data_IF_153516095498
#
_entry.id   IF_153516095498
#
_cell.length_a   1.000
_cell.length_b   1.000
_cell.length_c   1.000
_cell.angle_alpha   90.00
_cell.angle_beta   90.00
_cell.angle_gamma   90.00
#
_symmetry.space_group_name_H-M   'P 1'
#
loop_
_entity.id
_entity.type
_entity.pdbx_description
1 polymer ?
#
# COMPACT_ATOMS: atom_id res chain seq x y z
N UNK A 1 -11.91 15.84 -4.39
CA UNK A 1 -11.40 16.89 -3.33
C UNK A 1 -10.11 17.31 -4.72
N UNK A 2 -9.69 18.72 -3.22
CA UNK A 2 -8.10 19.51 -4.02
C UNK A 2 -7.24 18.85 -4.09
N UNK A 3 -6.12 18.73 -4.91
CA UNK A 3 -4.83 18.54 -4.87
C UNK A 3 -3.84 18.51 -3.14
N UNK A 4 -4.21 19.16 -2.68
CA UNK A 4 -3.41 19.74 -1.70
C UNK A 4 -4.20 19.76 -0.20
N UNK A 5 -5.48 19.41 -0.58
CA UNK A 5 -6.01 18.25 0.68
C UNK A 5 -5.91 16.94 0.41
N UNK A 6 -5.51 16.40 -1.11
CA UNK A 6 -4.94 14.95 -1.07
C UNK A 6 -3.39 14.52 -0.64
N UNK A 7 -2.96 15.93 -0.59
CA UNK A 7 -1.56 15.91 -0.27
C UNK A 7 -1.29 15.87 1.30
N UNK A 8 -2.32 16.46 2.04
CA UNK A 8 -2.51 16.65 3.44
C UNK A 8 -3.26 15.03 3.91
N UNK A 9 -3.98 14.57 3.39
CA UNK A 9 -4.72 13.48 3.53
C UNK A 9 -3.40 12.28 3.73
N UNK A 10 -2.50 12.47 2.48
CA UNK A 10 -1.59 11.21 2.58
C UNK A 10 -0.55 11.33 3.04
N UNK A 11 -0.16 12.85 3.52
CA UNK A 11 1.15 13.16 4.54
C UNK A 11 0.33 12.65 6.11
N UNK A 12 -1.14 12.11 6.33
CA UNK A 12 -1.64 12.17 7.65
C UNK A 12 -1.45 10.56 7.47
N UNK A 13 -2.09 9.55 6.59
CA UNK A 13 -2.25 8.16 6.51
C UNK A 13 -0.19 7.95 6.61
N UNK A 14 0.48 8.14 5.74
CA UNK A 14 2.18 8.40 6.12
C UNK A 14 2.03 7.82 7.42
N UNK A 15 1.79 8.89 7.83
CA UNK A 15 2.64 8.96 9.56
C UNK A 15 1.59 7.86 10.81
N UNK A 16 0.60 7.21 9.81
CA UNK A 16 0.14 6.06 10.61
C UNK A 16 0.89 4.79 10.34
N UNK A 17 1.23 3.86 11.30
CA UNK A 17 1.77 2.62 10.80
C UNK A 17 0.70 1.82 10.79
N UNK A 18 0.91 0.85 9.71
CA UNK A 18 -0.40 -0.30 9.52
C UNK A 18 0.45 -1.37 8.87
N UNK A 19 1.70 -2.22 9.54
CA UNK A 19 1.99 -3.33 9.31
C UNK A 19 0.74 -4.56 9.12
N UNK A 20 0.96 -5.37 7.80
CA UNK A 20 0.11 -6.57 7.87
C UNK A 20 -0.37 -7.63 9.38
N UNK A 21 -2.01 -6.98 9.78
CA UNK A 21 -2.25 -7.54 11.03
C UNK A 21 -2.21 -6.71 12.13
N UNK A 22 -1.47 -5.56 11.96
CA UNK A 22 -1.83 -4.57 12.97
C UNK A 22 -1.82 -2.72 11.93
N UNK A 23 -3.19 -2.91 12.02
CA UNK A 23 -3.64 -2.02 10.43
C UNK A 23 -4.15 -0.68 11.34
N UNK A 24 -4.52 -1.38 13.04
CA UNK A 24 -5.37 -0.09 13.85
C UNK A 24 -5.42 1.33 13.46
N UNK A 25 -4.23 2.12 13.87
CA UNK A 25 -4.07 3.33 13.04
C UNK A 25 -4.72 3.93 12.10
N UNK A 26 -4.36 3.30 10.97
CA UNK A 26 -4.56 3.84 9.79
C UNK A 26 -6.39 3.34 9.49
N UNK A 27 -6.60 2.25 10.22
CA UNK A 27 -7.99 2.16 10.36
C UNK A 27 -8.65 2.99 10.58
N UNK A 28 -8.20 4.02 11.72
CA UNK A 28 -8.82 5.04 11.99
C UNK A 28 -9.17 6.19 11.79
N UNK A 29 -8.09 6.65 10.88
CA UNK A 29 -7.95 7.54 9.54
C UNK A 29 -9.16 7.43 8.31
N UNK A 30 -9.20 5.85 8.11
CA UNK A 30 -9.87 5.34 6.74
C UNK A 30 -11.58 5.44 7.62
N UNK A 31 -11.89 4.96 8.74
CA UNK A 31 -13.01 5.18 9.28
C UNK A 31 -13.72 6.07 9.44
N UNK A 32 -12.74 7.28 10.06
CA UNK A 32 -13.11 9.05 9.68
C UNK A 32 -13.61 9.41 8.70
N UNK A 33 -12.91 9.16 7.57
CA UNK A 33 -13.03 9.68 6.26
C UNK A 33 -14.07 8.75 5.86
N UNK A 34 -14.22 7.81 5.67
CA UNK A 34 -15.52 6.57 5.08
C UNK A 34 -16.65 7.31 5.51
N UNK A 35 -16.53 7.40 6.59
CA UNK A 35 -18.09 7.87 7.47
C UNK A 35 -18.37 9.34 7.40
N UNK A 36 -17.66 10.21 6.84
CA UNK A 36 -17.76 11.92 6.62
C UNK A 36 -18.29 11.93 5.23
N UNK A 37 -18.41 10.43 4.61
CA UNK A 37 -19.02 10.37 2.90
C UNK A 37 -20.60 10.53 3.98
N UNK A 38 -21.06 10.11 4.55
CA UNK A 38 -22.73 9.74 4.89
C UNK A 38 -23.46 8.26 4.83
N UNK A 39 -22.53 7.43 4.36
CA UNK A 39 -23.04 6.29 4.23
C UNK A 39 -22.66 4.90 4.80
N UNK A 40 -23.31 3.58 4.40
CA UNK A 40 -22.64 2.76 5.60
C UNK A 40 -21.45 2.43 5.25
N UNK A 41 -20.89 1.91 7.05
CA UNK A 41 -19.25 2.22 6.94
C UNK A 41 -19.18 0.81 7.97
N UNK A 42 -18.30 0.07 7.85
CA UNK A 42 -18.26 -1.25 8.42
C UNK A 42 -16.93 -1.83 8.26
N UNK A 43 -16.47 -2.89 9.44
CA UNK A 43 -15.34 -3.35 9.04
C UNK A 43 -15.88 -4.93 9.46
N UNK A 44 -14.94 -5.85 8.55
CA UNK A 44 -15.62 -7.22 7.70
C UNK A 44 -14.74 -8.09 9.19
N UNK A 45 -14.73 -9.34 8.81
CA UNK A 45 -14.58 -10.51 9.56
C UNK A 45 -12.31 -10.53 9.48
N UNK A 46 -12.28 -10.07 8.27
CA UNK A 46 -11.02 -9.84 7.73
C UNK A 46 -10.25 -8.60 8.03
N UNK A 47 -10.51 -7.91 8.51
CA UNK A 47 -10.30 -6.41 8.95
C UNK A 47 -10.34 -5.52 7.84
N UNK A 48 -10.78 -5.98 6.92
CA UNK A 48 -11.14 -4.77 5.27
C UNK A 48 -12.17 -3.71 6.00
N UNK A 49 -12.01 -2.41 5.62
CA UNK A 49 -13.07 -1.33 5.95
C UNK A 49 -13.80 -1.14 4.51
N UNK A 50 -15.12 -1.56 4.73
CA UNK A 50 -16.11 -1.41 3.87
C UNK A 50 -17.30 0.01 4.15
N UNK A 51 -17.13 1.00 2.79
CA UNK A 51 -18.14 1.73 2.99
C UNK A 51 -18.84 1.59 1.29
N UNK A 52 -20.41 1.45 1.56
CA UNK A 52 -21.48 1.09 0.41
C UNK A 52 -22.12 2.67 -0.24
N UNK A 53 -22.38 2.00 -1.18
CA UNK A 53 -23.32 3.27 -1.66
C UNK A 53 -23.90 2.71 -2.70
N UNK A 54 -25.37 2.55 -1.95
CA UNK A 54 -26.49 1.75 -2.32
C UNK A 54 -26.41 2.15 -3.68
N UNK A 55 -27.22 1.02 -4.80
CA UNK A 55 -27.83 1.61 -6.72
C UNK A 55 -28.53 0.39 -6.41
N UNK A 56 -29.20 -0.06 -7.63
CA UNK A 56 -29.99 -0.94 -8.33
C UNK A 56 -29.23 -1.68 -9.50
N UNK A 57 -27.84 -1.19 -9.79
CA UNK A 57 -27.53 -1.87 -10.95
C UNK A 57 -26.62 -3.18 -10.82
N UNK A 58 -25.34 -3.13 -11.34
CA UNK A 58 -24.19 -3.95 -11.19
C UNK A 58 -23.71 -3.79 -10.01
N UNK A 59 -22.82 -4.79 -9.63
CA UNK A 59 -22.26 -4.65 -8.12
C UNK A 59 -20.88 -4.04 -8.40
N UNK A 60 -20.16 -3.29 -7.74
CA UNK A 60 -18.85 -2.77 -8.24
C UNK A 60 -17.97 -2.59 -7.12
N UNK A 61 -16.92 -3.47 -6.99
CA UNK A 61 -16.09 -3.30 -5.76
C UNK A 61 -14.96 -2.22 -5.98
N UNK A 62 -14.36 -1.42 -5.54
CA UNK A 62 -13.31 -0.48 -5.53
C UNK A 62 -12.24 -0.82 -4.06
N UNK A 63 -11.28 -1.42 -4.59
CA UNK A 63 -10.09 -1.59 -3.70
C UNK A 63 -9.12 -0.87 -3.40
N UNK A 64 -8.56 -0.49 -2.67
CA UNK A 64 -6.89 -0.15 -2.74
C UNK A 64 -6.52 -0.34 -0.67
N UNK A 65 -5.06 -1.22 -0.52
CA UNK A 65 -5.03 -1.78 0.38
C UNK A 65 -4.24 -0.46 1.66
N UNK A 66 -4.81 -1.17 2.36
CA UNK A 66 -4.28 -0.15 4.04
C UNK A 66 -2.83 -0.93 4.71
N UNK A 67 -2.08 -1.90 4.62
CA UNK A 67 -0.88 -2.40 4.75
C UNK A 67 -0.07 -1.73 4.37
N UNK A 68 1.29 -1.63 4.76
CA UNK A 68 2.65 -1.46 4.54
C UNK A 68 3.61 -2.41 4.70
N UNK A 69 4.35 -2.25 4.30
CA UNK A 69 5.61 -3.31 4.74
C UNK A 69 6.84 -2.87 5.52
N UNK A 70 6.70 -4.16 6.24
CA UNK A 70 7.11 -4.08 7.60
C UNK A 70 7.75 -5.25 7.58
N UNK A 71 8.16 -5.18 9.22
CA UNK A 71 8.98 -6.53 9.76
C UNK A 71 8.57 -7.10 10.95
N UNK A 72 8.70 -8.35 11.15
CA UNK A 72 8.28 -8.98 12.29
C UNK A 72 9.36 -9.74 13.17
N UNK A 73 9.15 -9.83 14.42
CA UNK A 73 10.46 -9.62 15.08
C UNK A 73 10.40 -11.01 15.34
N UNK A 74 11.83 -11.97 15.22
CA UNK A 74 11.80 -13.18 15.36
C UNK A 74 12.58 -13.69 16.72
N UNK A 75 13.18 -12.69 16.93
CA UNK A 75 14.07 -13.27 18.67
C UNK A 75 14.80 -11.91 19.13
N UNK A 76 14.82 -12.16 20.53
CA UNK A 76 15.19 -11.06 21.11
C UNK A 76 17.14 -11.75 21.76
N UNK A 77 17.73 -11.15 21.54
CA UNK A 77 19.04 -11.53 21.78
C UNK A 77 19.28 -11.01 23.25
N UNK A 78 20.59 -11.40 23.58
CA UNK A 78 20.77 -11.42 25.06
C UNK A 78 21.59 -9.89 25.14
N UNK A 79 21.83 -9.05 24.18
CA UNK A 79 21.97 -8.04 24.24
C UNK A 79 20.73 -6.85 24.00
N UNK A 80 19.88 -7.52 23.77
CA UNK A 80 18.61 -6.57 23.84
C UNK A 80 18.53 -6.13 22.20
N UNK A 81 19.43 -6.88 21.30
CA UNK A 81 19.19 -6.82 20.05
C UNK A 81 18.05 -7.48 19.60
N UNK A 82 17.00 -7.15 18.42
CA UNK A 82 16.12 -8.04 17.97
C UNK A 82 16.81 -8.50 16.50
N UNK A 83 16.34 -9.40 16.22
CA UNK A 83 16.18 -10.19 15.11
C UNK A 83 15.13 -10.17 14.08
N UNK A 84 14.69 -9.75 13.37
CA UNK A 84 13.75 -9.93 12.42
C UNK A 84 14.10 -10.32 11.05
N UNK A 85 12.25 -10.78 10.44
CA UNK A 85 12.28 -11.21 9.16
C UNK A 85 11.56 -10.14 8.42
N UNK A 86 11.08 -9.97 7.30
CA UNK A 86 10.12 -9.31 6.33
C UNK A 86 8.43 -9.55 6.82
N UNK A 87 7.49 -9.11 6.69
CA UNK A 87 6.36 -9.17 5.95
C UNK A 87 6.08 -7.97 4.77
N UNK A 88 5.86 -8.74 3.96
CA UNK A 88 5.91 -8.39 2.32
C UNK A 88 7.29 -8.09 1.84
N UNK A 89 7.20 -8.13 0.49
CA UNK A 89 8.14 -8.10 -0.51
C UNK A 89 9.43 -7.09 -0.28
N UNK A 90 9.75 -6.90 0.76
CA UNK A 90 11.04 -6.16 0.84
C UNK A 90 12.32 -6.66 1.37
N UNK A 91 13.34 -6.14 0.86
CA UNK A 91 14.94 -6.45 1.61
C UNK A 91 15.21 -5.32 2.33
N UNK A 92 16.77 -5.65 3.04
CA UNK A 92 16.76 -4.95 4.38
C UNK A 92 17.86 -3.68 3.80
N UNK A 93 17.99 -3.51 2.37
CA UNK A 93 18.46 -2.60 1.52
C UNK A 93 17.99 -1.72 0.97
N UNK A 94 16.61 -2.20 1.28
CA UNK A 94 15.54 -0.85 0.55
C UNK A 94 15.30 0.04 1.57
N UNK A 95 15.10 -0.43 2.89
CA UNK A 95 14.51 -0.10 4.55
C UNK A 95 15.97 1.13 4.48
N UNK A 96 17.50 0.55 4.38
CA UNK A 96 18.19 1.76 4.75
C UNK A 96 18.44 1.13 5.99
N UNK A 97 19.74 1.30 6.74
CA UNK A 97 20.21 2.51 7.89
C UNK A 97 19.44 3.08 8.68
N UNK A 98 18.67 3.14 9.95
CA UNK A 98 17.86 4.38 10.62
C UNK A 98 17.01 4.15 10.94
N UNK A 99 16.36 4.66 11.76
CA UNK A 99 14.89 4.49 12.58
C UNK A 99 13.70 3.73 12.00
N UNK A 100 13.30 2.97 13.35
CA UNK A 100 12.41 1.89 13.02
C UNK A 100 11.69 1.77 14.73
N UNK A 101 10.50 1.87 14.19
CA UNK A 101 8.97 2.20 15.45
C UNK A 101 8.95 0.10 15.43
N UNK A 102 9.29 -0.17 16.59
CA UNK A 102 8.85 -1.56 17.04
C UNK A 102 7.19 -1.48 18.01
N UNK A 103 5.95 -2.23 17.38
CA UNK A 103 5.01 -1.72 18.19
C UNK A 103 4.92 -2.65 19.21
N UNK A 104 4.97 -2.31 20.35
CA UNK A 104 4.61 -3.02 21.54
C UNK A 104 2.82 -3.47 21.95
N UNK A 105 2.83 -4.23 23.00
CA UNK A 105 1.42 -4.77 22.86
C UNK A 105 0.70 -3.50 22.93
N UNK A 106 0.63 -2.58 24.09
CA UNK A 106 0.03 -1.70 25.18
C UNK A 106 -0.44 -0.64 24.09
N UNK A 107 0.20 -0.76 22.23
CA UNK A 107 0.11 0.70 21.28
C UNK A 107 1.37 1.58 21.76
N UNK A 108 2.29 1.05 22.94
CA UNK A 108 4.03 1.66 23.00
C UNK A 108 4.65 1.42 22.06
N UNK A 109 5.50 2.52 21.45
CA UNK A 109 6.31 2.38 20.62
C UNK A 109 7.68 2.57 21.13
N UNK A 110 8.54 1.07 20.70
CA UNK A 110 10.40 1.41 21.08
C UNK A 110 10.47 1.50 19.95
N UNK A 111 11.78 2.65 19.75
CA UNK A 111 12.19 2.97 18.96
C UNK A 111 13.89 2.04 18.69
N UNK A 112 14.08 1.94 17.70
CA UNK A 112 14.83 1.29 17.23
C UNK A 112 15.73 1.75 16.13
N UNK A 113 17.22 0.92 15.69
CA UNK A 113 17.69 1.41 14.44
C UNK A 113 18.01 -0.07 13.82
N UNK A 114 17.46 0.14 12.37
CA UNK A 114 18.27 -1.38 11.51
C UNK A 114 19.78 -0.82 10.94
N UNK A 115 20.13 -2.20 11.56
CA UNK A 115 21.62 -2.10 11.78
C UNK A 115 22.48 -3.03 11.24
N UNK A 116 23.12 -2.93 9.96
CA UNK A 116 24.12 -4.05 9.81
C UNK A 116 25.60 -3.94 10.65
N UNK A 117 25.96 -3.09 11.83
CA UNK A 117 27.07 -3.52 12.40
C UNK A 117 28.17 -2.84 11.75
N UNK A 118 29.13 -2.38 12.60
CA UNK A 118 30.71 -1.43 12.13
C UNK A 118 31.16 -1.97 10.99
N UNK A 119 31.58 -1.06 9.82
CA UNK A 119 32.69 -1.44 8.77
C UNK A 119 34.50 -2.21 9.58
N UNK A 120 34.24 -1.46 10.71
CA UNK A 120 36.35 -2.09 11.23
C UNK A 120 36.11 -3.04 11.36
N UNK A 121 35.75 -4.42 11.13
CA UNK A 121 36.25 -5.89 11.18
C UNK A 121 36.50 -6.28 9.82
N UNK A 122 37.06 -7.52 10.24
CA UNK A 122 37.52 -8.37 9.19
C UNK A 122 37.21 -9.48 9.09
N UNK A 123 35.73 -9.62 9.84
CA UNK A 123 35.45 -10.90 10.23
C UNK A 123 33.00 -10.67 10.20
N UNK A 124 32.65 -11.78 9.97
CA UNK A 124 31.11 -11.65 10.04
C UNK A 124 30.63 -11.24 8.98
N UNK A 125 29.46 -10.51 8.94
CA UNK A 125 28.62 -9.71 7.83
C UNK A 125 28.89 -8.89 7.12
N UNK A 126 29.93 -7.99 8.15
CA UNK A 126 30.57 -6.57 7.25
C UNK A 126 31.74 -7.38 6.04
N UNK A 127 32.41 -8.69 6.63
CA UNK A 127 33.17 -9.36 5.72
C UNK A 127 32.89 -10.05 4.49
N UNK A 128 31.44 -10.68 4.66
CA UNK A 128 30.85 -11.17 3.96
C UNK A 128 30.13 -10.09 2.62
N UNK A 129 29.38 -8.68 3.29
CA UNK A 129 28.89 -8.31 2.25
C UNK A 129 30.38 -6.97 1.69
N UNK A 130 31.43 -7.16 1.84
CA UNK A 130 32.79 -6.84 1.33
C UNK A 130 32.87 -7.73 0.23
N UNK A 131 32.91 -8.81 0.40
CA UNK A 131 32.71 -10.22 -0.94
C UNK A 131 31.87 -10.11 -1.44
N UNK A 132 30.66 -9.05 -1.68
CA UNK A 132 29.96 -9.03 -2.84
C UNK A 132 28.46 -10.02 -2.30
N UNK A 133 28.88 -10.56 -1.26
CA UNK A 133 27.18 -11.00 -0.73
C UNK A 133 26.43 -9.96 -0.58
N UNK A 134 24.78 -10.14 -1.12
CA UNK A 134 23.21 -9.61 -1.10
C UNK A 134 23.31 -10.00 0.51
N UNK A 135 22.86 -8.24 0.83
CA UNK A 135 22.69 -8.10 2.11
C UNK A 135 20.59 -8.69 2.38
N UNK A 136 20.93 -9.69 3.08
CA UNK A 136 19.76 -10.69 3.82
C UNK A 136 19.21 -9.91 5.39
N UNK A 137 17.93 -10.38 5.43
CA UNK A 137 17.64 -10.33 6.63
C UNK A 137 17.99 -10.82 8.13
N UNK A 138 18.34 -12.29 7.51
CA UNK A 138 19.90 -12.95 8.96
C UNK A 138 21.27 -12.38 9.17
N UNK A 139 21.63 -10.88 8.20
CA UNK A 139 22.63 -10.49 8.75
C UNK A 139 22.29 -8.86 9.09
N UNK A 140 20.87 -8.94 9.89
CA UNK A 140 20.80 -7.05 9.94
C UNK A 140 20.07 -7.38 10.94
N UNK A 141 20.37 -6.52 12.29
CA UNK A 141 19.01 -6.64 13.55
C UNK A 141 18.65 -5.03 13.88
N UNK A 142 17.70 -5.27 14.60
CA UNK A 142 17.28 -3.93 15.28
C UNK A 142 18.06 -3.37 16.70
N UNK A 143 18.52 -2.38 16.57
CA UNK A 143 19.35 -2.30 18.04
C UNK A 143 17.99 -1.22 18.52
N UNK A 144 18.11 -1.84 19.83
CA UNK A 144 17.19 -0.92 20.83
C UNK A 144 17.63 0.29 21.64
N UNK A 145 18.78 -0.30 22.52
CA UNK A 145 19.43 0.32 23.26
C UNK A 145 18.87 0.02 24.79
N UNK A 146 18.04 -1.38 24.65
CA UNK A 146 17.29 -1.67 26.03
C UNK A 146 17.86 -3.17 25.83
N UNK A 147 17.92 -3.47 27.84
CA UNK A 147 17.87 -5.06 27.89
C UNK A 147 16.94 -5.79 27.70
N UNK A 148 16.89 -6.85 27.51
CA UNK A 148 15.90 -8.17 27.12
C UNK A 148 14.97 -7.84 28.09
N UNK A 149 15.08 -7.89 29.22
CA UNK A 149 13.65 -7.75 30.34
C UNK A 149 13.15 -6.36 30.47
N UNK A 150 14.03 -5.29 29.91
CA UNK A 150 13.09 -4.12 29.82
C UNK A 150 12.31 -3.77 28.24
N UNK A 151 12.84 -4.78 27.43
CA UNK A 151 11.92 -4.80 26.29
C UNK A 151 10.64 -5.62 26.75
N UNK A 152 10.77 -6.76 27.02
CA UNK A 152 9.68 -7.72 27.81
C UNK A 152 8.72 -6.66 28.47
N UNK A 153 9.22 -5.75 29.24
CA UNK A 153 8.40 -5.17 30.41
C UNK A 153 7.70 -4.39 29.37
N UNK A 154 7.89 -3.99 28.24
CA UNK A 154 7.20 -3.05 27.34
C UNK A 154 6.26 -3.70 26.37
N UNK A 155 6.76 -4.98 26.66
CA UNK A 155 5.86 -5.70 25.83
C UNK A 155 6.26 -5.92 24.27
N UNK A 156 7.35 -6.42 24.18
CA UNK A 156 8.07 -6.26 22.67
C UNK A 156 8.29 -7.60 22.83
N UNK A 157 8.15 -8.57 22.25
CA UNK A 157 8.32 -9.60 22.37
C UNK A 157 8.35 -10.49 20.52
N UNK A 158 8.62 -12.34 20.70
CA UNK A 158 8.48 -12.85 19.27
C UNK A 158 6.94 -12.65 18.49
N UNK A 159 7.00 -11.61 17.75
CA UNK A 159 5.93 -11.20 16.45
C UNK A 159 5.57 -10.31 17.10
N UNK A 160 6.00 -8.88 17.88
CA UNK A 160 5.98 -7.68 17.65
C UNK A 160 6.25 -7.28 16.45
N UNK A 161 5.36 -6.35 15.88
CA UNK A 161 5.53 -5.68 14.49
C UNK A 161 6.57 -4.40 14.89
N UNK A 162 7.46 -4.01 13.78
CA UNK A 162 8.11 -3.09 13.36
C UNK A 162 8.53 -2.92 11.75
N UNK A 163 8.16 -1.04 11.84
CA UNK A 163 7.95 -0.92 10.24
C UNK A 163 9.14 0.69 10.67
N UNK A 164 8.87 1.06 8.79
CA UNK A 164 10.00 2.49 9.06
C UNK A 164 9.25 3.46 10.17
N UNK A 165 10.30 4.09 10.86
CA UNK A 165 9.76 4.91 11.78
C UNK A 165 9.01 6.43 10.94
N UNK A 166 8.33 6.51 11.99
CA UNK A 166 7.19 7.91 11.47
C UNK A 166 7.90 8.98 10.69
N UNK A 167 9.13 9.44 11.24
CA UNK A 167 9.63 10.90 10.90
C UNK A 167 10.32 10.57 9.43
N UNK A 168 10.67 9.00 9.05
CA UNK A 168 11.34 8.60 7.71
C UNK A 168 10.07 8.69 7.20
N UNK A 169 8.90 8.56 6.98
CA UNK A 169 7.50 8.68 6.50
C UNK A 169 6.62 10.16 6.15
N UNK A 170 7.75 11.35 6.23
CA UNK A 170 7.55 12.78 6.14
C UNK A 170 7.85 12.51 4.12
N UNK A 171 6.49 13.21 3.40
CA UNK A 171 6.43 13.71 2.18
C UNK A 171 7.89 14.56 2.02
N UNK A 172 8.91 13.92 0.85
CA UNK A 172 9.91 15.14 0.66
C UNK A 172 9.24 15.50 -0.82
N UNK A 173 9.70 16.44 -0.88
CA UNK A 173 9.49 17.62 -2.32
C UNK A 173 10.84 17.71 -2.84
N UNK A 174 10.74 17.13 -4.11
CA UNK A 174 12.19 17.78 -5.28
C UNK A 174 11.85 17.71 -6.57
N UNK A 175 12.04 18.86 -7.16
CA UNK A 175 11.69 19.28 -8.38
C UNK A 175 10.33 19.18 -8.37
N UNK A 176 9.51 18.26 -9.47
CA UNK A 176 7.71 18.40 -9.53
C UNK A 176 7.65 16.44 -8.62
N UNK A 177 8.43 15.84 -7.75
CA UNK A 177 8.37 14.71 -7.65
C UNK A 177 7.96 15.13 -5.87
N UNK A 178 7.53 13.92 -5.52
CA UNK A 178 7.21 13.48 -4.42
C UNK A 178 7.90 12.29 -3.58
N UNK A 179 8.50 12.03 -2.53
CA UNK A 179 8.82 10.36 -2.28
C UNK A 179 8.87 10.47 -0.54
N UNK A 180 8.14 9.21 -0.12
CA UNK A 180 7.88 8.63 1.09
C UNK A 180 7.77 7.20 0.71
N UNK A 181 8.66 6.56 2.20
CA UNK A 181 8.30 5.29 2.18
C UNK A 181 6.82 4.87 2.48
N UNK A 182 6.00 4.20 1.64
CA UNK A 182 4.87 3.88 1.98
C UNK A 182 4.13 4.44 1.18
N UNK A 183 4.30 5.18 0.15
CA UNK A 183 3.13 5.51 -0.90
C UNK A 183 2.14 4.60 -1.69
N UNK A 184 3.06 3.51 -1.48
CA UNK A 184 2.66 1.62 -1.86
C UNK A 184 1.42 2.05 -0.29
N UNK A 185 0.30 1.40 -0.64
CA UNK A 185 -1.12 1.94 -1.55
C UNK A 185 -1.86 3.16 -0.47
N UNK A 186 -1.07 4.26 0.30
CA UNK A 186 -1.53 5.20 0.81
C UNK A 186 -1.94 6.67 -0.61
N UNK A 187 -1.32 6.42 -1.71
CA UNK A 187 -1.93 6.95 -2.45
C UNK A 187 -3.10 6.53 -3.01
N UNK A 188 -3.15 5.17 -3.11
CA UNK A 188 -4.40 4.72 -3.63
C UNK A 188 -5.84 4.78 -2.61
N UNK A 189 -5.07 4.66 -1.44
CA UNK A 189 -6.01 5.14 -0.73
C UNK A 189 -6.97 6.27 -0.24
N UNK A 190 -6.10 7.34 -0.62
CA UNK A 190 -6.66 8.81 -0.64
C UNK A 190 -7.13 8.86 -2.01
N UNK A 191 -7.05 7.90 -3.24
CA UNK A 191 -7.81 8.50 -4.51
C UNK A 191 -9.36 7.47 -4.24
N UNK A 192 -9.24 6.31 -3.14
CA UNK A 192 -10.41 5.67 -3.18
C UNK A 192 -11.07 6.86 -2.19
N UNK A 193 -10.85 7.55 -1.09
CA UNK A 193 -11.34 8.45 -0.16
C UNK A 193 -12.14 9.75 -1.02
N UNK A 194 -11.50 10.12 -2.13
CA UNK A 194 -11.55 10.78 -2.85
C UNK A 194 -12.63 11.11 -3.90
N UNK A 195 -12.76 9.28 -4.61
CA UNK A 195 -13.82 8.93 -5.56
C UNK A 195 -15.11 8.92 -4.22
N UNK A 196 -15.31 8.16 -3.29
CA UNK A 196 -16.28 7.57 -2.56
C UNK A 196 -16.99 9.04 -1.92
N UNK A 197 -16.16 10.42 -0.85
CA UNK A 197 -16.85 11.46 -0.89
C UNK A 197 -17.57 12.21 -2.16
N UNK A 198 -16.74 12.27 -3.52
CA UNK A 198 -17.51 12.84 -4.89
C UNK A 198 -18.92 11.85 -5.34
N UNK A 199 -18.66 10.48 -4.99
CA UNK A 199 -19.57 9.74 -5.74
C UNK A 199 -20.26 9.14 -4.79
N UNK A 200 -20.72 9.42 -3.24
CA UNK A 200 -21.41 8.71 -2.71
C UNK A 200 -22.77 9.81 -2.62
N UNK A 201 -23.03 10.97 -3.43
CA UNK A 201 -23.87 11.72 -3.30
C UNK A 201 -24.67 12.25 -4.88
N UNK A 202 -23.73 11.46 -6.33
CA UNK A 202 -23.89 11.30 -7.24
C UNK A 202 -24.79 10.80 -7.99
N UNK A 203 -25.55 9.63 -6.95
CA UNK A 203 -26.59 9.02 -7.43
C UNK A 203 -26.38 8.15 -8.60
N UNK A 204 -25.30 7.48 -9.05
CA UNK A 204 -25.43 6.52 -10.00
C UNK A 204 -25.94 5.51 -10.06
N UNK A 205 -26.44 4.59 -11.16
CA UNK A 205 -26.95 3.40 -10.94
C UNK A 205 -26.70 2.57 -10.06
N UNK A 206 -24.91 2.04 -9.79
CA UNK A 206 -24.31 1.06 -9.45
C UNK A 206 -24.50 0.91 -7.89
N UNK A 207 -24.71 -0.38 -7.83
CA UNK A 207 -24.44 -0.75 -6.02
C UNK A 207 -23.05 -1.14 -5.92
N UNK A 208 -22.26 0.29 -5.43
CA UNK A 208 -20.91 0.71 -5.16
C UNK A 208 -20.40 0.32 -3.36
N UNK A 209 -19.02 -0.68 -3.45
CA UNK A 209 -18.56 -0.76 -2.50
C UNK A 209 -17.13 -0.11 -2.32
N UNK A 210 -16.55 0.67 -1.64
CA UNK A 210 -15.11 1.21 -1.80
C UNK A 210 -14.79 0.29 -0.72
N UNK A 211 -13.47 -0.14 -0.27
CA UNK A 211 -12.49 -1.12 0.74
C UNK A 211 -11.48 -0.99 0.01
N UNK A 212 -10.72 -0.94 1.91
CA UNK A 212 -9.83 -0.57 2.69
C UNK A 212 -9.24 -2.00 2.80
N UNK A 213 -8.82 -2.73 1.76
CA UNK A 213 -8.21 -3.78 1.71
C UNK A 213 -7.18 -4.08 2.78
N UNK A 214 -7.27 -5.26 3.72
CA UNK A 214 -5.91 -5.93 4.22
C UNK A 214 -5.01 -7.21 3.53
N UNK A 215 -3.65 -6.95 4.51
CA UNK A 215 -2.75 -8.18 3.97
C UNK A 215 -2.89 -8.50 2.48
N UNK A 216 -2.95 -6.99 1.94
CA UNK A 216 -2.50 -7.07 0.22
C UNK A 216 -0.84 -7.43 -0.16
N UNK A 217 0.13 -7.45 1.00
CA UNK A 217 1.37 -7.39 0.89
C UNK A 217 1.89 -8.55 1.15
N UNK A 218 0.92 -8.98 1.66
CA UNK A 218 1.61 -10.65 2.38
C UNK A 218 0.30 -11.50 1.56
N UNK A 219 0.08 -11.64 0.60
CA UNK A 219 -0.99 -13.04 -0.45
C UNK A 219 -1.91 -12.12 -0.90
N UNK A 220 -2.21 -10.87 -0.90
CA UNK A 220 -4.03 -10.13 -1.68
C UNK A 220 -4.81 -11.11 -0.85
N UNK A 221 -4.91 -10.94 0.63
CA UNK A 221 -5.69 -11.46 1.18
C UNK A 221 -7.37 -11.24 1.70
N UNK A 222 -7.12 -9.91 1.59
CA UNK A 222 -8.25 -9.20 2.32
C UNK A 222 -9.14 -8.87 0.61
N UNK A 223 -8.43 -8.09 -0.05
CA UNK A 223 -9.82 -8.19 -1.34
C UNK A 223 -10.09 -9.68 -1.71
N UNK A 224 -9.69 -10.77 -1.61
CA UNK A 224 -10.26 -12.08 -1.67
C UNK A 224 -11.14 -12.45 -0.97
N UNK A 225 -11.14 -12.20 0.74
CA UNK A 225 -12.04 -12.52 1.30
C UNK A 225 -13.46 -11.21 1.32
N UNK A 226 -12.94 -10.22 0.84
CA UNK A 226 -14.10 -9.37 0.73
C UNK A 226 -14.52 -9.78 -0.51
N UNK A 227 -14.09 -9.85 -1.49
CA UNK A 227 -14.85 -10.59 -2.74
C UNK A 227 -15.65 -11.68 -2.75
N UNK A 228 -15.25 -12.25 -1.84
CA UNK A 228 -16.09 -13.56 -1.39
C UNK A 228 -17.08 -13.10 -0.99
N UNK A 229 -17.27 -12.37 0.09
CA UNK A 229 -18.54 -11.79 0.80
C UNK A 229 -19.37 -10.83 -0.31
N UNK A 230 -19.13 -9.99 -0.77
CA UNK A 230 -19.93 -9.08 -1.66
C UNK A 230 -19.92 -9.53 -2.79
N UNK A 231 -19.55 -10.64 -3.87
CA UNK A 231 -19.86 -11.28 -4.58
C UNK A 231 -19.65 -10.40 -5.80
N UNK A 232 -18.98 -9.30 -6.15
CA UNK A 232 -19.18 -8.12 -7.23
C UNK A 232 -19.17 -9.01 -8.95
N UNK A 233 -19.94 -7.79 -8.91
CA UNK A 233 -19.58 -8.37 -11.04
C UNK A 233 -17.87 -7.91 -11.69
N UNK A 234 -17.67 -6.30 -11.09
CA UNK A 234 -16.68 -6.00 -11.40
C UNK A 234 -15.59 -5.60 -10.01
N UNK A 235 -14.73 -5.65 -10.24
CA UNK A 235 -13.42 -5.43 -9.29
C UNK A 235 -12.28 -4.89 -9.62
N UNK A 236 -12.04 -3.70 -9.27
CA UNK A 236 -11.37 -2.15 -9.66
C UNK A 236 -10.41 -2.41 -8.52
N UNK A 237 -8.67 -2.26 -8.80
CA UNK A 237 -8.08 -2.32 -7.71
C UNK A 237 -7.35 -1.00 -8.01
N UNK A 238 -7.34 0.00 -7.57
CA UNK A 238 -6.28 1.35 -7.45
C UNK A 238 -4.52 0.81 -6.51
N UNK A 239 -3.76 0.92 -7.03
CA UNK A 239 -2.54 -0.01 -6.50
C UNK A 239 -1.12 1.20 -7.36
N UNK A 240 -0.02 0.91 -6.55
CA UNK A 240 0.75 2.17 -7.03
C UNK A 240 1.49 0.74 -8.81
N UNK A 241 1.87 1.56 -9.44
CA UNK A 241 2.65 0.82 -10.85
C UNK A 241 4.36 1.07 -11.08
N UNK A 242 4.77 0.10 -10.54
CA UNK A 242 6.21 0.06 -11.05
C UNK A 242 6.87 0.26 -11.67
N UNK A 243 7.56 1.37 -12.13
CA UNK A 243 8.64 1.78 -13.17
C UNK A 243 9.83 0.90 -13.33
N UNK A 244 9.87 0.27 -13.86
CA UNK A 244 11.26 -1.09 -13.80
C UNK A 244 11.71 -0.76 -15.49
N UNK A 245 13.15 -1.08 -15.54
CA UNK A 245 13.60 -1.37 -17.14
C UNK A 245 13.40 -2.11 -17.97
N UNK A 246 12.50 -3.23 -18.03
CA UNK A 246 11.46 -3.89 -18.69
C UNK A 246 10.13 -3.45 -18.85
N UNK A 247 9.70 -2.26 -18.34
CA UNK A 247 8.31 -1.57 -18.65
C UNK A 247 8.18 -0.21 -19.78
N UNK A 248 7.53 0.12 -20.27
CA UNK A 248 7.47 1.21 -21.28
C UNK A 248 7.09 2.23 -20.63
N UNK A 249 7.19 2.40 -19.05
CA UNK A 249 6.52 3.52 -18.49
C UNK A 249 7.46 4.20 -18.39
N UNK A 250 7.04 5.88 -18.13
CA UNK A 250 7.69 6.86 -17.35
C UNK A 250 7.03 7.24 -15.89
N UNK A 251 7.84 7.87 -15.38
CA UNK A 251 7.32 8.12 -14.37
C UNK A 251 7.13 10.02 -14.19
N UNK A 252 5.50 10.25 -14.44
CA UNK A 252 5.22 11.43 -14.58
C UNK A 252 3.43 11.16 -14.00
N UNK A 253 2.65 11.82 -14.10
CA UNK A 253 1.17 12.28 -13.31
C UNK A 253 0.27 11.23 -14.17
N UNK A 254 0.79 10.54 -15.40
CA UNK A 254 -0.14 9.67 -15.94
C UNK A 254 -0.61 8.39 -15.08
N UNK A 255 -2.32 8.09 -15.09
CA UNK A 255 -2.06 6.88 -14.91
C UNK A 255 -1.86 5.74 -15.48
N UNK A 256 -1.37 4.89 -14.67
CA UNK A 256 -1.26 3.15 -15.47
C UNK A 256 -1.95 2.60 -15.42
N UNK A 257 -2.64 1.95 -16.85
CA UNK A 257 -3.26 0.87 -16.50
C UNK A 257 -2.83 -0.49 -16.93
N UNK A 258 -3.09 -1.21 -15.87
CA UNK A 258 -2.54 -2.94 -16.24
C UNK A 258 -3.57 -3.55 -17.41
N UNK A 259 -3.09 -4.26 -17.86
CA UNK A 259 -3.34 -5.28 -19.29
C UNK A 259 -3.31 -6.24 -18.35
N UNK A 260 -2.52 -7.16 -17.97
CA UNK A 260 -2.37 -8.12 -16.99
C UNK A 260 -1.03 -7.93 -15.99
N UNK A 261 -1.10 -9.10 -15.39
CA UNK A 261 -0.14 -9.06 -14.10
C UNK A 261 -0.35 -10.71 -14.27
N UNK A 262 -0.33 -11.09 -12.69
CA UNK A 262 -0.01 -12.48 -12.18
C UNK A 262 -1.73 -13.55 -13.15
N UNK A 263 -2.69 -12.05 -13.17
CA UNK A 263 -3.74 -12.41 -14.34
C UNK A 263 -3.94 -11.57 -15.56
N UNK A 264 -4.81 -11.74 -16.67
CA UNK A 264 -5.21 -10.55 -17.21
C UNK A 264 -6.49 -10.00 -16.89
N UNK A 265 -6.51 -8.76 -17.18
CA UNK A 265 -7.55 -7.74 -16.76
C UNK A 265 -8.24 -7.83 -18.28
N UNK A 266 -9.79 -7.25 -18.13
CA UNK A 266 -10.62 -7.16 -18.90
C UNK A 266 -10.19 -6.24 -19.60
N UNK A 267 -10.10 -6.45 -21.30
CA UNK A 267 -9.37 -5.79 -21.85
C UNK A 267 -9.98 -4.96 -22.38
N UNK A 268 -11.55 -4.93 -22.83
CA UNK A 268 -12.54 -3.67 -23.12
C UNK A 268 -12.51 -2.25 -21.42
N UNK A 269 -12.15 -2.84 -20.37
CA UNK A 269 -12.27 -1.90 -19.59
C UNK A 269 -11.33 -1.26 -19.69
N UNK A 270 -9.99 -2.02 -19.88
CA UNK A 270 -8.76 -1.21 -19.84
C UNK A 270 -8.77 -0.22 -21.09
N UNK A 271 -9.46 -0.41 -22.26
CA UNK A 271 -9.62 -0.03 -23.14
C UNK A 271 -10.12 1.47 -22.95
N UNK A 272 -11.34 1.01 -21.77
CA UNK A 272 -12.02 2.38 -21.96
C UNK A 272 -11.13 3.28 -21.30
N UNK A 273 -10.75 3.01 -19.88
CA UNK A 273 -9.70 3.21 -19.32
C UNK A 273 -8.67 4.47 -20.15
N UNK A 274 -8.30 3.93 -21.09
CA UNK A 274 -7.42 4.54 -21.70
C UNK A 274 -7.87 5.80 -22.31
N UNK A 275 -9.03 5.24 -23.66
CA UNK A 275 -10.00 6.63 -23.93
C UNK A 275 -9.96 7.52 -22.86
N UNK A 276 -10.64 7.57 -22.12
CA UNK A 276 -11.21 8.49 -20.91
C UNK A 276 -10.24 8.93 -20.16
N UNK A 277 -9.03 9.09 -20.53
CA UNK A 277 -7.92 9.52 -20.06
C UNK A 277 -7.60 10.32 -20.81
N UNK A 278 -7.08 10.05 -22.13
CA UNK A 278 -7.49 10.62 -23.24
C UNK A 278 -8.85 12.19 -22.93
N UNK A 279 -9.72 11.77 -23.48
CA UNK A 279 -10.73 12.27 -23.04
C UNK A 279 -10.74 13.20 -21.82
N UNK A 280 -9.60 12.96 -21.14
CA UNK A 280 -9.32 14.03 -19.74
C UNK A 280 -8.66 14.60 -19.95
N UNK A 281 -8.06 15.05 -20.79
CA UNK A 281 -6.87 15.47 -21.07
C UNK A 281 -5.52 15.33 -20.55
N UNK A 282 -5.34 13.99 -19.87
CA UNK A 282 -3.99 13.88 -19.05
C UNK A 282 -3.43 12.59 -19.70
N UNK A 283 -3.85 11.54 -20.34
CA UNK A 283 -3.83 10.78 -21.27
C UNK A 283 -3.26 9.37 -19.78
N UNK A 284 -3.03 8.00 -20.51
CA UNK A 284 -3.02 7.20 -19.63
C UNK A 284 -1.83 6.39 -19.93
N UNK A 285 -1.04 5.36 -19.34
CA UNK A 285 0.17 4.64 -19.64
C UNK A 285 -0.44 2.67 -19.45
N UNK A 286 -0.21 1.95 -20.89
CA UNK A 286 -0.87 0.59 -20.53
C UNK A 286 0.74 0.05 -19.98
N UNK A 287 0.59 -1.04 -19.74
CA UNK A 287 1.92 -1.80 -18.72
C UNK A 287 1.16 -3.44 -18.90
N UNK A 288 1.51 -4.25 -18.76
CA UNK A 288 1.59 -5.83 -18.76
C UNK A 288 2.99 -6.17 -17.59
N UNK A 289 2.63 -6.94 -16.68
CA UNK A 289 3.47 -6.99 -15.06
C UNK A 289 3.62 -8.72 -15.37
N UNK A 290 5.37 -8.82 -15.38
CA UNK A 290 5.85 -10.33 -15.08
C UNK A 290 5.36 -10.75 -13.91
N UNK A 291 5.99 -9.59 -12.98
CA UNK A 291 6.20 -10.37 -11.23
C UNK A 291 5.48 -9.77 -10.50
N UNK A 292 4.86 -8.16 -11.13
CA UNK A 292 4.07 -7.56 -9.60
C UNK A 292 2.40 -8.45 -9.83
N UNK A 293 1.70 -7.79 -8.30
CA UNK A 293 0.09 -8.57 -8.65
C UNK A 293 -0.46 -7.28 -7.45
N UNK A 294 -2.05 -7.44 -7.67
CA UNK A 294 -2.41 -6.53 -7.18
C UNK A 294 -3.96 -7.42 -6.48
N UNK A 295 -4.17 -6.63 -5.53
CA UNK A 295 -5.80 -7.21 -5.13
C UNK A 295 -6.71 -7.29 -6.49
N UNK A 296 -6.78 -6.84 -7.61
CA UNK A 296 -7.91 -7.15 -8.89
C UNK A 296 -7.69 -8.98 -9.36
N UNK A 297 -6.39 -8.78 -9.36
CA UNK A 297 -5.58 -10.47 -10.18
C UNK A 297 -5.58 -11.04 -8.89
N UNK A 298 -5.44 -10.84 -7.76
CA UNK A 298 -5.76 -11.80 -6.74
C UNK A 298 -7.46 -12.32 -6.59
N UNK A 299 -8.35 -11.65 -6.76
CA UNK A 299 -9.48 -11.78 -6.85
C UNK A 299 -9.92 -12.24 -8.38
N UNK A 300 -9.37 -12.43 -9.48
CA UNK A 300 -9.40 -12.49 -11.00
C UNK A 300 -9.03 -14.29 -10.65
N UNK A 301 -7.67 -14.41 -10.10
CA UNK A 301 -7.29 -15.72 -9.28
C UNK A 301 -8.17 -16.76 -9.04
N UNK A 302 -8.39 -16.13 -8.20
CA UNK A 302 -9.28 -16.92 -7.33
C UNK A 302 -11.14 -16.91 -7.75
N UNK A 303 -11.27 -16.26 -9.07
CA UNK A 303 -12.50 -16.50 -9.93
C UNK A 303 -13.60 -16.09 -8.57
N UNK A 304 -13.57 -14.64 -8.01
CA UNK A 304 -14.31 -14.18 -7.37
C UNK A 304 -15.18 -12.68 -7.89
N UNK A 305 -14.55 -12.31 -9.16
CA UNK A 305 -15.42 -11.12 -9.81
C UNK A 305 -15.19 -12.08 -11.07
N UNK A 306 -16.51 -11.19 -12.24
CA UNK A 306 -16.70 -11.50 -13.81
C UNK A 306 -15.60 -10.91 -14.15
N UNK A 307 -15.58 -9.67 -13.95
CA UNK A 307 -14.73 -8.52 -14.22
C UNK A 307 -13.71 -7.87 -13.25
N UNK A 308 -12.34 -8.02 -13.84
CA UNK A 308 -11.14 -6.95 -12.72
C UNK A 308 -10.60 -5.98 -13.87
N UNK A 309 -10.03 -5.03 -12.97
CA UNK A 309 -9.26 -3.86 -13.27
C UNK A 309 -8.07 -3.31 -12.52
N UNK A 310 -7.47 -3.69 -13.00
CA UNK A 310 -6.20 -2.80 -11.99
C UNK A 310 -5.49 -1.76 -12.57
N UNK A 311 -5.42 -0.35 -11.71
CA UNK A 311 -5.23 1.05 -11.81
C UNK A 311 -4.30 2.02 -11.14
N UNK A 312 -3.56 2.96 -11.62
CA UNK A 312 -3.19 3.85 -10.39
C UNK A 312 -1.81 4.40 -10.76
N UNK A 313 -0.64 4.53 -10.15
CA UNK A 313 0.51 5.75 -9.88
C UNK A 313 1.30 5.19 -10.25
N UNK A 314 2.22 5.54 -11.46
CA UNK A 314 3.63 5.63 -11.94
C UNK A 314 4.40 5.94 -10.39
N UNK A 315 5.13 4.98 -9.98
CA UNK A 315 5.91 4.95 -8.74
C UNK A 315 7.34 4.22 -9.18
N UNK A 316 8.69 5.09 -9.11
CA UNK A 316 10.12 4.46 -8.93
C UNK A 316 10.12 3.99 -7.60
N UNK A 317 11.43 3.25 -7.31
CA UNK A 317 12.29 2.90 -6.24
C UNK A 317 11.11 2.30 -5.20
N UNK A 318 10.41 1.54 -5.90
CA UNK A 318 9.35 0.52 -5.65
C UNK A 318 9.46 -0.68 -4.06
N UNK A 319 8.87 -0.32 -3.01
CA UNK A 319 9.28 -0.85 -1.57
C UNK A 319 10.19 -0.73 -1.14
N UNK A 320 10.95 0.21 -0.98
CA UNK A 320 11.73 1.77 -0.82
C UNK A 320 11.22 2.84 0.03
N UNK A 321 12.01 3.84 -0.36
CA UNK A 321 11.85 5.23 -0.19
C UNK A 321 11.06 5.82 -1.52
N UNK A 322 10.15 5.69 -2.18
CA UNK A 322 9.25 5.45 -3.13
C UNK A 322 9.25 7.17 -3.71
N UNK A 323 9.52 7.11 -5.31
CA UNK A 323 8.79 8.63 -5.70
C UNK A 323 7.59 8.20 -6.61
N UNK A 324 6.61 9.48 -6.54
CA UNK A 324 5.99 9.51 -7.73
C UNK A 324 5.22 11.26 -7.90
N UNK A 325 4.80 11.31 -9.06
CA UNK A 325 4.16 12.41 -9.28
C UNK A 325 3.15 13.28 -8.26
N UNK A 326 3.10 14.14 -7.92
CA UNK A 326 1.68 14.24 -6.99
C UNK A 326 0.65 14.50 -7.68
N UNK A 327 0.65 15.40 -9.09
CA UNK A 327 -0.62 15.27 -9.85
C UNK A 327 -1.26 13.98 -9.79
N UNK A 328 -0.64 13.16 -9.72
CA UNK A 328 -1.24 11.43 -10.53
C UNK A 328 -2.49 11.39 -9.15
N UNK A 329 -2.41 11.62 -7.86
CA UNK A 329 -3.67 11.92 -6.69
C UNK A 329 -5.10 11.93 -7.75
N UNK A 330 -4.81 13.47 -8.01
CA UNK A 330 -5.81 13.74 -8.82
C UNK A 330 -6.48 13.23 -10.26
N UNK A 331 -5.78 12.91 -10.70
CA UNK A 331 -5.67 11.86 -12.20
C UNK A 331 -6.38 10.63 -12.24
N UNK A 332 -5.99 9.81 -11.49
CA UNK A 332 -6.30 8.56 -10.89
C UNK A 332 -7.69 8.91 -10.12
N UNK A 333 -7.92 9.75 -9.22
CA UNK A 333 -8.99 9.76 -8.99
C UNK A 333 -10.52 10.46 -9.85
N UNK A 334 -9.96 11.28 -10.87
CA UNK A 334 -10.81 11.71 -11.54
C UNK A 334 -10.98 10.42 -12.82
N UNK A 335 -10.23 9.88 -13.14
CA UNK A 335 -10.69 8.82 -13.90
C UNK A 335 -11.10 7.57 -13.68
N UNK A 336 -11.11 6.94 -12.06
CA UNK A 336 -12.03 6.34 -11.24
C UNK A 336 -13.19 6.82 -11.62
N UNK A 337 -13.19 8.07 -11.26
CA UNK A 337 -14.82 8.43 -11.27
C UNK A 337 -15.65 8.82 -12.74
N UNK A 338 -14.64 9.17 -13.51
CA UNK A 338 -15.31 9.31 -14.94
C UNK A 338 -15.46 7.47 -15.24
N UNK A 339 -14.90 6.55 -14.94
CA UNK A 339 -14.69 4.89 -15.20
C UNK A 339 -16.42 4.52 -14.43
N UNK A 340 -16.42 4.90 -13.18
CA UNK A 340 -17.47 4.53 -12.77
C UNK A 340 -19.23 4.88 -13.45
N UNK A 341 -18.98 6.31 -13.95
CA UNK A 341 -20.18 6.77 -14.68
C UNK A 341 -20.43 6.39 -15.71
N UNK A 342 -19.43 5.70 -16.59
CA UNK A 342 -19.25 4.65 -17.64
C UNK A 342 -20.13 3.29 -17.77
N UNK A 343 -19.53 2.70 -16.61
CA UNK A 343 -20.44 1.53 -15.69
C UNK A 343 -21.79 1.63 -15.96
#
# INVERSE_FOLDING_TARGET
MKQQAMLALLQELLSKHGPPGDEREVDAVILREFRASGVDVWQDSATNIVAHVPGAGPKVMVAAHKDELGMIVTGVLDNGRLKVSNMGGAFPWKYGEGPIDVLADKGDIVRALLSVGSLHTRTGVISELRDRRALTWDMVTLYTGLTPEALVAKGVHIGSRAVVARERKKIETFGEMIASFALDDRMGLVSLIAALQEVAQAGLPLDLYFVATHGEEVGLIGAKRAAQLLQPEIAIALDTSPVTHDTPLVLDARPVIWYGERAYHNKVDCDTLLRLADELGFGAQPVVYDAAASDAGGIKQAGLAGRTVAFGFARDNSHGFEIAHPASLVHVTRLLIAYLKQL
#
